data_IF_252049176584
#
_entry.id   IF_252049176584
#
_cell.length_a   1.000
_cell.length_b   1.000
_cell.length_c   1.000
_cell.angle_alpha   90.00
_cell.angle_beta   90.00
_cell.angle_gamma   90.00
#
_symmetry.space_group_name_H-M   'P 1'
#
loop_
_entity.id
_entity.type
_entity.pdbx_description
1 polymer ?
#
# COMPACT_ATOMS: atom_id res chain seq x y z
N UNK A 1 -0.13 39.87 -14.69
CA UNK A 1 1.48 39.66 -14.16
C UNK A 1 1.45 39.54 -13.33
N UNK A 2 1.42 38.23 -12.57
CA UNK A 2 1.19 37.63 -10.99
C UNK A 2 1.74 36.19 -11.10
N UNK A 3 3.22 35.84 -11.13
CA UNK A 3 3.57 33.99 -11.14
C UNK A 3 3.26 33.42 -9.61
N UNK A 4 2.22 32.64 -10.20
CA UNK A 4 2.20 31.95 -8.90
C UNK A 4 2.52 30.27 -9.41
N UNK A 5 4.24 30.32 -10.19
CA UNK A 5 4.29 29.03 -10.49
C UNK A 5 5.60 28.81 -9.63
N UNK A 6 5.26 28.68 -8.54
CA UNK A 6 6.61 28.60 -7.67
C UNK A 6 6.45 27.30 -6.73
N UNK A 7 6.85 26.16 -6.94
CA UNK A 7 7.14 25.13 -6.41
C UNK A 7 8.22 24.22 -7.53
N UNK A 8 9.15 24.25 -7.66
CA UNK A 8 10.18 23.56 -8.02
C UNK A 8 11.32 23.00 -7.18
N UNK A 9 11.06 23.15 -5.97
CA UNK A 9 11.32 22.41 -4.10
C UNK A 9 11.19 21.42 -3.90
N UNK A 10 9.92 21.29 -3.92
CA UNK A 10 9.32 20.11 -3.43
C UNK A 10 9.35 19.16 -3.79
N UNK A 11 10.11 18.26 -5.28
CA UNK A 11 9.64 17.07 -5.92
C UNK A 11 11.22 16.22 -5.35
N UNK A 12 11.53 16.75 -5.05
CA UNK A 12 13.87 16.49 -4.96
C UNK A 12 13.72 15.97 -4.05
N UNK A 13 12.88 15.82 -2.58
CA UNK A 13 13.36 15.15 -1.57
C UNK A 13 12.35 14.31 -0.86
N UNK A 14 11.25 13.97 -1.67
CA UNK A 14 10.25 13.01 -1.42
C UNK A 14 11.37 11.44 -1.27
N UNK A 15 11.15 10.43 -0.29
CA UNK A 15 11.69 9.40 -0.28
C UNK A 15 10.48 8.41 -0.87
N UNK A 16 10.93 7.53 -1.62
CA UNK A 16 9.96 6.45 -2.55
C UNK A 16 9.19 5.76 -1.43
N UNK A 17 8.16 5.72 -2.02
CA UNK A 17 6.65 5.58 -0.93
C UNK A 17 6.65 4.10 -0.36
N UNK A 18 6.60 4.30 1.11
CA UNK A 18 6.64 2.77 2.00
C UNK A 18 5.92 2.08 1.20
N UNK A 19 4.47 2.11 0.84
CA UNK A 19 3.99 1.78 0.49
C UNK A 19 3.87 0.90 -0.87
N UNK A 20 4.92 1.76 -1.76
CA UNK A 20 5.73 1.02 -3.12
C UNK A 20 7.02 -0.21 -2.79
N UNK A 21 7.40 0.33 -2.00
CA UNK A 21 8.39 -0.71 -1.29
C UNK A 21 8.08 -2.02 -1.05
N UNK A 22 7.00 -2.22 -0.38
CA UNK A 22 6.17 -2.99 0.23
C UNK A 22 5.97 -3.86 -0.98
N UNK A 23 5.18 -3.13 -1.63
CA UNK A 23 5.10 -3.87 -3.13
C UNK A 23 5.97 -4.89 -3.85
N UNK A 24 7.15 -4.14 -3.56
CA UNK A 24 8.02 -4.67 -4.21
C UNK A 24 9.24 -5.73 -3.70
N UNK A 25 8.07 -6.44 -2.25
CA UNK A 25 8.67 -7.11 -1.15
C UNK A 25 10.42 -6.43 -0.81
N UNK A 26 10.49 -5.54 -0.81
CA UNK A 26 11.55 -4.12 -0.46
C UNK A 26 11.52 -3.84 1.49
N UNK A 27 11.15 -5.06 1.98
CA UNK A 27 10.58 -4.58 3.47
C UNK A 27 11.94 -4.06 4.04
N UNK A 28 12.92 -4.05 4.13
CA UNK A 28 14.22 -3.27 4.56
C UNK A 28 14.08 -1.86 4.49
N UNK A 29 13.84 -1.65 3.10
CA UNK A 29 14.13 0.07 3.05
C UNK A 29 12.85 0.49 3.34
N UNK A 30 11.46 -0.09 2.98
CA UNK A 30 10.21 0.47 3.69
C UNK A 30 10.54 0.35 5.18
N UNK A 31 10.97 -0.15 6.34
CA UNK A 31 11.56 0.08 7.35
C UNK A 31 12.10 1.59 7.45
N UNK A 32 13.56 2.10 6.74
CA UNK A 32 14.37 2.86 6.74
C UNK A 32 13.20 4.10 6.44
N UNK A 33 12.53 4.20 5.60
CA UNK A 33 11.71 5.43 5.09
C UNK A 33 10.45 5.64 6.42
N UNK A 34 10.35 4.26 6.90
CA UNK A 34 8.84 4.44 8.23
C UNK A 34 9.89 4.90 9.52
N UNK A 35 10.77 4.88 9.84
CA UNK A 35 11.57 5.28 10.94
C UNK A 35 12.00 6.81 10.32
N UNK A 36 12.27 7.09 9.23
CA UNK A 36 12.65 8.19 9.11
C UNK A 36 11.16 9.44 8.77
N UNK A 37 10.42 9.04 8.24
CA UNK A 37 8.75 9.13 8.48
C UNK A 37 8.35 9.49 10.20
N UNK A 38 8.85 8.40 10.97
CA UNK A 38 8.86 8.33 12.43
C UNK A 38 9.40 9.66 13.02
N UNK A 39 10.07 9.86 13.27
CA UNK A 39 11.08 11.15 12.99
C UNK A 39 10.78 12.03 13.10
N UNK A 40 10.67 12.64 11.73
CA UNK A 40 9.88 13.62 11.04
C UNK A 40 8.41 13.82 11.95
N UNK A 41 7.93 13.05 12.16
CA UNK A 41 6.48 13.55 12.70
C UNK A 41 6.47 13.11 13.80
N UNK A 42 7.68 13.35 14.96
CA UNK A 42 7.90 13.05 16.29
C UNK A 42 7.13 11.64 16.82
N UNK A 43 6.43 10.50 16.13
CA UNK A 43 6.22 9.64 16.57
C UNK A 43 7.21 8.43 17.19
N UNK A 44 6.58 7.64 18.02
CA UNK A 44 7.40 6.49 18.23
C UNK A 44 6.91 5.28 17.54
N UNK A 45 8.09 4.32 16.75
CA UNK A 45 7.65 3.35 16.24
C UNK A 45 7.34 1.89 17.06
N UNK A 46 6.81 1.46 17.06
CA UNK A 46 7.14 0.01 17.34
C UNK A 46 8.28 -1.08 16.87
N UNK A 47 8.48 -2.11 17.46
CA UNK A 47 10.17 -3.03 17.50
C UNK A 47 9.60 -3.32 15.87
N UNK A 48 10.96 -3.68 14.95
CA UNK A 48 11.37 -3.73 13.98
C UNK A 48 10.67 -5.02 13.63
N UNK A 49 10.71 -6.08 14.15
CA UNK A 49 9.94 -7.59 13.75
C UNK A 49 8.32 -6.73 14.04
N UNK A 50 7.63 -6.14 14.54
CA UNK A 50 6.34 -5.83 15.04
C UNK A 50 6.25 -5.43 13.44
N UNK A 51 6.66 -4.15 12.94
CA UNK A 51 6.60 -3.74 11.79
C UNK A 51 7.02 -4.81 10.23
N UNK A 52 7.54 -5.70 10.37
CA UNK A 52 8.19 -6.61 9.24
C UNK A 52 6.73 -7.44 9.37
N UNK A 53 6.19 -8.04 10.22
CA UNK A 53 5.09 -8.66 10.45
C UNK A 53 4.06 -8.28 9.79
N UNK A 54 3.60 -6.28 10.48
CA UNK A 54 2.08 -5.81 9.57
C UNK A 54 2.51 -6.14 8.02
N UNK A 55 4.16 -5.28 7.50
CA UNK A 55 4.45 -5.25 6.10
C UNK A 55 3.83 -6.71 5.03
N UNK A 56 4.16 -8.07 6.00
CA UNK A 56 4.08 -9.20 5.33
C UNK A 56 2.39 -9.63 5.26
N UNK A 57 1.38 -9.22 6.69
CA UNK A 57 0.17 -9.39 6.78
C UNK A 57 -0.77 -8.32 5.51
N UNK A 58 -0.18 -7.24 5.69
CA UNK A 58 -0.87 -6.11 4.19
C UNK A 58 -0.71 -7.17 2.68
N UNK A 59 0.64 -7.86 2.43
CA UNK A 59 0.75 -8.29 1.28
C UNK A 59 -0.23 -9.35 1.18
N UNK A 60 -0.45 -10.29 2.46
CA UNK A 60 -1.23 -11.19 2.29
C UNK A 60 -2.33 -11.24 1.96
N UNK A 61 -3.08 -9.68 3.05
CA UNK A 61 -4.49 -9.33 2.25
C UNK A 61 -4.52 -8.62 1.29
N UNK A 62 -3.62 -8.16 0.77
CA UNK A 62 -3.43 -7.80 -1.14
C UNK A 62 -3.99 -8.81 -1.72
N UNK A 63 -3.70 -10.24 -1.41
CA UNK A 63 -3.83 -11.21 -2.31
C UNK A 63 -5.34 -11.84 -1.71
N UNK A 64 -5.52 -11.41 -0.94
CA UNK A 64 -7.29 -12.22 -0.41
C UNK A 64 -8.37 -11.37 -0.76
N UNK A 65 -7.55 -9.76 -0.68
CA UNK A 65 -9.02 -8.90 -1.22
C UNK A 65 -9.37 -9.07 -2.59
N UNK A 66 -7.65 -9.35 -3.58
CA UNK A 66 -8.33 -9.59 -4.83
C UNK A 66 -9.16 -10.76 -5.76
N UNK A 67 -8.62 -11.81 -4.84
CA UNK A 67 -9.55 -13.06 -4.46
C UNK A 67 -10.92 -12.55 -4.43
N UNK A 68 -11.39 -12.37 -3.21
CA UNK A 68 -12.54 -11.87 -2.79
C UNK A 68 -13.03 -10.86 -3.90
N UNK A 69 -12.39 -9.97 -4.76
CA UNK A 69 -13.06 -9.01 -5.51
C UNK A 69 -13.44 -9.87 -6.69
N UNK A 70 -12.43 -10.93 -7.29
CA UNK A 70 -12.78 -11.72 -8.10
C UNK A 70 -13.91 -12.54 -8.16
N UNK A 71 -14.23 -13.29 -7.02
CA UNK A 71 -15.43 -13.42 -6.62
C UNK A 71 -16.41 -12.81 -6.47
N UNK A 72 -16.23 -11.53 -5.99
CA UNK A 72 -17.85 -10.67 -5.89
C UNK A 72 -18.01 -10.29 -7.52
N UNK A 73 -16.93 -10.12 -8.21
CA UNK A 73 -17.20 -9.69 -9.28
C UNK A 73 -17.96 -10.64 -10.33
N UNK A 74 -17.55 -12.14 -10.18
CA UNK A 74 -18.48 -13.44 -10.21
C UNK A 74 -19.62 -13.12 -9.83
N UNK A 75 -19.93 -12.97 -9.07
CA UNK A 75 -21.56 -12.74 -8.13
C UNK A 75 -22.64 -11.33 -8.79
N UNK A 76 -21.62 -10.22 -9.22
CA UNK A 76 -22.04 -9.43 -9.74
C UNK A 76 -22.67 -9.82 -11.24
N UNK A 77 -22.08 -10.86 -11.74
CA UNK A 77 -22.00 -10.79 -13.20
C UNK A 77 -22.84 -11.74 -13.43
N UNK A 78 -23.30 -12.98 -12.76
CA UNK A 78 -24.02 -14.22 -12.57
C UNK A 78 -25.37 -13.75 -12.66
N UNK A 79 -26.12 -12.82 -12.92
CA UNK A 79 -27.41 -11.80 -13.19
C UNK A 79 -27.32 -13.04 -14.75
N UNK A 80 -26.99 -12.94 -15.35
CA UNK A 80 -26.91 -13.85 -16.74
C UNK A 80 -26.05 -15.23 -16.55
N UNK A 81 -26.06 -15.79 -15.55
CA UNK A 81 -25.76 -17.18 -14.92
C UNK A 81 -26.81 -18.05 -14.51
N UNK A 82 -27.92 -18.87 -15.89
CA UNK A 82 -28.90 -19.30 -16.23
C UNK A 82 -28.10 -20.33 -16.33
N UNK A 83 -27.42 -21.72 -15.43
CA UNK A 83 -26.63 -22.77 -14.88
C UNK A 83 -27.63 -23.46 -13.76
N UNK A 84 -28.39 -24.26 -13.96
CA UNK A 84 -28.62 -25.39 -13.85
C UNK A 84 -27.36 -25.93 -12.81
N UNK A 85 -28.42 -26.16 -11.69
CA UNK A 85 -28.66 -27.36 -11.05
C UNK A 85 -29.86 -28.00 -11.31
N UNK A 86 -29.67 -29.46 -12.50
CA UNK A 86 -30.53 -30.21 -12.56
C UNK A 86 -31.03 -30.76 -11.48
#
# INVERSE_FOLDING_TARGET
MGTLFGIPWALGWLPESPRWLITQARFQEALKVLKWAAKVNRNTLPSDDVILDAMTYIEKQAYCQEGHRVLAQCFSNTAECHWRFT
#
